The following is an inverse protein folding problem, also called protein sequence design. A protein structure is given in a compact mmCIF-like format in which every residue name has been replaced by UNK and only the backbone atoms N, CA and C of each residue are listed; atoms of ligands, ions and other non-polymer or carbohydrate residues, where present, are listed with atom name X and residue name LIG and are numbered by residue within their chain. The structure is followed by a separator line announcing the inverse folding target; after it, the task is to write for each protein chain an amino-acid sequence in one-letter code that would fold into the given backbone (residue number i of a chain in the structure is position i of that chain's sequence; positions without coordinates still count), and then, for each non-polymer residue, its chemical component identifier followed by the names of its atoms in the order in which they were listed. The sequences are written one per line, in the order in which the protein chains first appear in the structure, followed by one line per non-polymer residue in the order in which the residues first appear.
data_IF_460506579667
#
_entry.id   IF_460506579667
#
_cell.length_a   1.000
_cell.length_b   1.000
_cell.length_c   1.000
_cell.angle_alpha   90.00
_cell.angle_beta   90.00
_cell.angle_gamma   90.00
#
_symmetry.space_group_name_H-M   'P 1'
#
loop_
_entity.id
_entity.type
_entity.pdbx_description
1 polymer ?
#
# COMPACT_ATOMS: atom_id res chain seq x y z
N UNK A 1 7.89 5.61 59.28
CA UNK A 1 8.79 6.14 57.94
C UNK A 1 8.60 5.35 56.95
N UNK A 2 7.98 5.94 55.32
CA UNK A 2 7.44 5.10 54.44
C UNK A 2 8.30 4.24 53.61
N UNK A 3 7.75 3.29 53.16
CA UNK A 3 8.47 1.89 52.24
C UNK A 3 8.44 2.87 50.80
N UNK A 4 9.81 3.11 50.26
CA UNK A 4 9.97 3.27 48.84
C UNK A 4 9.96 2.27 48.10
N UNK A 5 9.25 1.08 47.89
CA UNK A 5 9.34 0.04 46.81
C UNK A 5 8.74 0.98 45.22
N UNK A 6 10.76 0.97 45.12
CA UNK A 6 10.73 0.75 43.71
C UNK A 6 10.41 0.13 42.71
N UNK A 7 8.94 0.32 42.08
CA UNK A 7 8.39 -0.20 41.35
C UNK A 7 9.12 0.24 39.84
N UNK A 8 9.88 -0.71 39.37
CA UNK A 8 10.41 -1.19 38.33
C UNK A 8 9.30 -1.36 37.06
N UNK A 9 9.01 -0.19 36.52
CA UNK A 9 7.92 -0.63 35.54
C UNK A 9 8.53 -1.24 34.00
N UNK A 10 8.75 -2.37 33.97
CA UNK A 10 9.71 -3.13 33.14
C UNK A 10 8.29 -2.83 31.53
N UNK A 11 8.70 -2.09 31.19
CA UNK A 11 7.57 -1.73 29.53
C UNK A 11 8.53 -3.24 28.60
N UNK A 12 7.78 -4.46 28.54
CA UNK A 12 7.71 -5.30 27.95
C UNK A 12 7.78 -5.01 26.23
N UNK A 13 8.44 -3.95 25.83
CA UNK A 13 8.11 -3.65 24.29
C UNK A 13 7.90 -5.43 23.64
N UNK A 14 7.10 -5.68 23.34
CA UNK A 14 6.48 -7.16 22.86
C UNK A 14 7.14 -6.30 20.87
N UNK A 15 8.36 -6.89 20.73
CA UNK A 15 9.05 -7.06 19.69
C UNK A 15 7.99 -7.34 18.53
N UNK A 16 6.95 -6.95 18.39
CA UNK A 16 6.15 -7.32 17.16
C UNK A 16 6.62 -7.53 15.69
N UNK A 17 7.72 -8.46 15.33
CA UNK A 17 8.02 -8.65 14.20
C UNK A 17 7.46 -8.40 13.03
N UNK A 18 7.26 -7.57 12.36
CA UNK A 18 6.80 -6.85 10.90
C UNK A 18 6.43 -8.48 10.38
N UNK A 19 5.66 -8.31 9.36
CA UNK A 19 4.74 -9.55 8.86
C UNK A 19 6.47 -9.94 7.33
N UNK A 20 6.32 -11.16 7.18
CA UNK A 20 7.43 -11.49 5.89
C UNK A 20 6.99 -10.65 5.07
N UNK A 21 5.87 -10.05 4.95
CA UNK A 21 5.89 -9.03 3.71
C UNK A 21 5.24 -7.75 4.00
N UNK A 22 5.75 -6.40 3.90
CA UNK A 22 5.46 -5.02 4.18
C UNK A 22 4.40 -4.70 3.69
N UNK A 23 3.25 -3.63 3.93
CA UNK A 23 2.34 -3.53 3.42
C UNK A 23 2.58 -2.90 1.69
N UNK A 24 3.30 -2.02 2.00
CA UNK A 24 4.35 -1.02 1.10
C UNK A 24 4.56 -2.16 0.01
N UNK A 25 5.40 -2.97 0.10
CA UNK A 25 5.45 -4.15 -0.81
C UNK A 25 4.52 -5.13 -1.66
N UNK A 26 3.63 -5.59 -0.25
CA UNK A 26 2.32 -5.88 -1.14
C UNK A 26 1.27 -4.95 -1.81
N UNK A 27 1.18 -3.59 -1.76
CA UNK A 27 0.82 -2.77 -2.33
C UNK A 27 1.50 -2.42 -3.71
N UNK A 28 3.44 -2.29 -3.59
CA UNK A 28 3.90 -2.22 -4.89
C UNK A 28 3.40 -3.28 -6.20
N UNK A 29 3.62 -4.78 -5.60
CA UNK A 29 3.06 -5.86 -6.56
C UNK A 29 1.79 -5.44 -6.93
N UNK A 30 0.82 -5.08 -6.33
CA UNK A 30 -0.40 -4.70 -6.93
C UNK A 30 -0.42 -4.04 -7.87
N UNK A 31 0.38 -2.68 -7.51
CA UNK A 31 0.15 -1.70 -8.28
C UNK A 31 0.40 -1.66 -9.88
N UNK A 32 -0.37 -0.72 -10.81
CA UNK A 32 -0.79 -0.94 -11.93
C UNK A 32 0.31 -0.31 -12.93
N UNK A 33 1.35 0.30 -12.16
CA UNK A 33 2.60 0.73 -12.72
C UNK A 33 3.69 -0.66 -12.82
N UNK A 34 3.43 -1.41 -12.03
CA UNK A 34 4.26 -2.54 -12.20
C UNK A 34 3.12 -3.73 -12.68
N UNK A 35 2.37 -3.83 -13.44
CA UNK A 35 1.69 -4.30 -13.96
C UNK A 35 1.99 -3.91 -15.41
N UNK A 36 2.80 -2.76 -15.71
CA UNK A 36 2.73 -1.87 -17.30
C UNK A 36 0.74 -1.68 -17.74
N UNK A 37 -0.19 -1.57 -16.64
CA UNK A 37 -1.09 -1.29 -17.05
C UNK A 37 -1.34 0.21 -17.79
N UNK A 38 -0.33 1.28 -17.00
CA UNK A 38 -0.25 2.68 -17.12
C UNK A 38 0.29 3.12 -18.54
N UNK A 39 -0.44 3.97 -19.43
CA UNK A 39 0.01 4.55 -20.57
C UNK A 39 1.49 5.38 -20.39
N UNK A 40 2.52 5.06 -21.55
CA UNK A 40 3.75 5.77 -21.07
C UNK A 40 3.48 7.28 -21.69
N UNK A 41 1.82 7.88 -22.68
CA UNK A 41 1.58 8.75 -22.54
C UNK A 41 1.30 9.86 -21.24
N UNK A 42 1.89 11.25 -20.83
CA UNK A 42 1.81 11.30 -19.66
C UNK A 42 0.31 12.31 -19.53
N UNK A 43 -0.68 12.45 -20.55
CA UNK A 43 -1.91 13.03 -20.06
C UNK A 43 -3.00 11.91 -20.02
N UNK A 44 -2.48 10.98 -20.63
CA UNK A 44 -3.51 9.55 -20.20
C UNK A 44 -2.74 9.00 -18.48
N UNK A 45 -1.73 8.89 -18.56
CA UNK A 45 -1.22 8.19 -17.52
C UNK A 45 -1.71 9.38 -16.14
N UNK A 46 -1.89 10.33 -16.74
CA UNK A 46 -2.16 11.77 -15.47
C UNK A 46 -3.47 11.17 -15.32
N UNK A 47 -4.67 10.88 -16.43
CA UNK A 47 -5.82 10.51 -16.10
C UNK A 47 -6.41 9.56 -15.12
N UNK A 48 -5.70 8.19 -15.91
CA UNK A 48 -5.47 7.06 -15.44
C UNK A 48 -5.11 6.73 -13.77
N UNK A 49 -3.47 7.51 -12.97
CA UNK A 49 -3.56 8.15 -11.80
C UNK A 49 -4.87 8.45 -11.02
N UNK A 50 -5.25 9.95 -11.46
CA UNK A 50 -6.84 10.26 -10.79
C UNK A 50 -7.35 9.08 -10.67
N UNK A 51 -7.92 8.38 -11.57
CA UNK A 51 -8.83 7.68 -11.68
C UNK A 51 -8.63 5.83 -10.39
N UNK A 52 -7.35 5.61 -10.28
CA UNK A 52 -6.97 5.09 -9.53
C UNK A 52 -6.98 5.22 -8.04
N UNK A 53 -6.66 6.79 -7.82
CA UNK A 53 -6.85 7.32 -6.94
C UNK A 53 -8.22 7.66 -6.17
N UNK A 54 -8.59 7.87 -7.07
CA UNK A 54 -10.24 8.09 -6.66
C UNK A 54 -11.01 7.40 -6.14
N UNK A 55 -10.41 5.74 -7.13
CA UNK A 55 -10.90 4.39 -6.45
C UNK A 55 -10.64 4.03 -5.22
N UNK A 56 -9.22 4.23 -5.10
CA UNK A 56 -8.43 3.10 -3.71
C UNK A 56 -7.89 4.16 -3.16
N UNK A 57 -7.74 5.61 -2.80
CA UNK A 57 -6.54 6.25 -2.21
C UNK A 57 -7.28 6.45 -0.83
N UNK A 58 -8.49 6.33 -0.31
CA UNK A 58 -9.16 6.47 0.67
C UNK A 58 -8.77 5.07 1.42
N UNK A 59 -8.78 4.08 0.54
CA UNK A 59 -8.97 2.70 1.07
C UNK A 59 -7.53 2.71 1.54
N UNK A 60 -6.34 2.47 0.57
CA UNK A 60 -5.05 2.95 0.77
C UNK A 60 -4.47 3.82 1.95
N UNK A 61 -4.97 4.96 2.12
CA UNK A 61 -4.65 5.74 3.67
C UNK A 61 -5.29 4.80 4.50
N UNK A 62 -6.25 4.44 4.48
CA UNK A 62 -7.11 3.60 5.77
C UNK A 62 -5.95 2.39 6.28
N UNK A 63 -5.72 1.69 5.47
CA UNK A 63 -4.48 0.79 5.55
C UNK A 63 -3.16 1.12 6.22
N UNK A 64 -2.85 2.27 5.38
CA UNK A 64 -1.43 2.43 6.04
C UNK A 64 -1.55 3.06 7.18
N UNK A 65 -2.65 4.23 7.73
CA UNK A 65 -2.75 4.04 9.31
C UNK A 65 -2.74 2.60 10.07
N UNK A 66 -3.65 1.77 10.01
CA UNK A 66 -3.47 0.81 10.55
C UNK A 66 -2.42 -0.38 10.45
N UNK A 67 -1.52 -0.30 9.22
CA UNK A 67 -0.37 -0.93 9.30
C UNK A 67 0.34 0.09 10.23
N UNK A 68 0.68 0.78 10.30
CA UNK A 68 1.48 2.25 10.58
C UNK A 68 0.83 1.82 12.63
N UNK A 69 -0.27 2.46 13.01
CA UNK A 69 -0.57 1.35 14.15
C UNK A 69 0.07 0.54 14.87
N UNK A 70 0.35 -0.92 14.04
CA UNK A 70 0.28 -2.24 14.01
C UNK A 70 1.90 -2.62 14.32
N UNK A 71 2.29 -1.97 13.42
CA UNK A 71 4.06 -2.40 13.48
C UNK A 71 5.23 -1.06 13.02
N UNK A 72 4.24 0.33 13.11
CA UNK A 72 5.51 0.94 13.08
C UNK A 72 5.50 1.69 11.61
N UNK A 73 6.35 2.84 11.71
CA UNK A 73 6.27 2.87 10.44
C UNK A 73 6.43 2.26 9.18
N UNK A 74 5.77 2.15 7.96
CA UNK A 74 6.57 1.47 6.71
C UNK A 74 7.72 2.43 6.12
N UNK A 75 8.85 2.04 5.72
CA UNK A 75 10.17 3.28 4.97
C UNK A 75 9.67 3.02 3.29
N UNK A 76 9.41 1.42 3.39
CA UNK A 76 8.91 1.48 1.77
C UNK A 76 7.92 2.41 1.17
N UNK A 77 6.97 2.93 2.10
CA UNK A 77 6.03 3.76 1.29
C UNK A 77 6.62 5.23 0.72
N UNK A 78 7.53 5.66 1.29
CA UNK A 78 8.63 6.56 0.74
C UNK A 78 9.69 6.20 0.03
N UNK A 79 9.79 4.87 -0.96
CA UNK A 79 10.69 4.78 -2.02
C UNK A 79 9.87 4.96 -3.48
N UNK A 80 10.57 5.65 -4.30
CA UNK A 80 10.26 6.20 -5.77
C UNK A 80 9.82 4.49 -6.13
N UNK A 81 8.70 4.31 -6.60
CA UNK A 81 8.93 3.26 -7.24
C UNK A 81 9.20 3.39 -8.88
N UNK A 82 10.09 2.36 -9.85
CA UNK A 82 10.67 2.79 -10.79
C UNK A 82 9.21 1.67 -11.89
N UNK A 83 8.37 2.39 -12.50
CA UNK A 83 6.98 1.58 -12.98
C UNK A 83 7.58 1.56 -14.46
N UNK A 84 7.07 0.88 -15.17
CA UNK A 84 6.77 0.02 -16.54
C UNK A 84 5.63 0.72 -16.91
N UNK A 85 5.59 1.30 -18.09
CA UNK A 85 4.55 1.90 -18.83
C UNK A 85 4.45 1.18 -20.50
N UNK A 86 3.26 1.86 -21.08
CA UNK A 86 2.90 0.56 -22.57
C UNK A 86 2.59 1.91 -23.48
N UNK A 87 2.83 1.59 -24.09
CA UNK A 87 2.64 2.73 -25.49
C UNK A 87 1.34 3.04 -25.55
N UNK A 88 0.44 3.67 -25.84
CA UNK A 88 -1.26 4.14 -26.21
C UNK A 88 -1.60 3.31 -27.42
N UNK A 89 -2.09 2.31 -27.10
CA UNK A 89 -3.13 1.03 -27.89
C UNK A 89 -4.52 1.52 -27.29
N UNK A 90 -5.49 0.93 -27.86
CA UNK A 90 -6.93 0.30 -27.54
C UNK A 90 -6.92 -0.75 -26.49
N UNK A 91 -5.79 -1.68 -26.75
CA UNK A 91 -5.24 -3.12 -25.43
C UNK A 91 -4.51 -2.11 -24.32
N UNK A 92 -4.26 -1.01 -24.18
CA UNK A 92 -3.78 -0.50 -22.95
C UNK A 92 -4.66 -0.25 -21.69
N UNK A 93 -6.16 0.27 -22.57
CA UNK A 93 -7.29 0.99 -21.99
C UNK A 93 -7.90 -0.23 -21.07
N UNK A 94 -8.23 -1.52 -22.05
CA UNK A 94 -8.67 -2.53 -21.99
C UNK A 94 -7.83 -3.20 -20.49
N UNK A 95 -6.55 -3.18 -20.84
CA UNK A 95 -5.39 -3.54 -19.46
C UNK A 95 -5.19 -2.97 -18.37
N UNK A 96 -6.02 -1.63 -18.55
CA UNK A 96 -6.20 -0.84 -17.52
C UNK A 96 -7.33 -0.89 -16.66
N UNK A 97 -8.44 -1.21 -17.39
CA UNK A 97 -9.49 -1.39 -16.25
C UNK A 97 -9.63 -2.89 -16.08
N UNK A 98 -8.86 -3.52 -16.51
CA UNK A 98 -8.59 -5.14 -15.72
C UNK A 98 -7.53 -5.15 -14.72
N UNK A 99 -6.80 -4.18 -14.85
CA UNK A 99 -5.56 -4.10 -13.64
C UNK A 99 -6.19 -3.71 -12.41
N UNK A 100 -7.19 -2.18 -12.69
CA UNK A 100 -8.17 -2.35 -11.90
C UNK A 100 -8.65 -3.12 -10.82
N UNK A 101 -9.89 -3.85 -11.39
CA UNK A 101 -10.19 -5.45 -11.24
C UNK A 101 -9.58 -5.99 -10.22
N UNK A 102 -8.48 -6.27 -10.98
CA UNK A 102 -7.31 -7.40 -9.90
C UNK A 102 -6.69 -6.75 -8.86
N UNK A 103 -6.98 -5.11 -8.98
CA UNK A 103 -6.08 -4.41 -7.91
C UNK A 103 -7.22 -4.10 -6.69
N UNK A 104 -8.45 -3.97 -7.52
CA UNK A 104 -9.89 -3.76 -5.89
C UNK A 104 -9.61 -5.88 -5.45
N UNK A 105 -9.55 -6.57 -5.66
CA UNK A 105 -9.81 -7.68 -5.28
C UNK A 105 -8.51 -8.20 -4.16
N UNK A 106 -7.52 -7.80 -5.10
CA UNK A 106 -5.83 -7.93 -4.14
C UNK A 106 -6.07 -6.86 -3.03
N UNK A 107 -6.21 -5.79 -3.05
CA UNK A 107 -6.78 -4.75 -1.91
C UNK A 107 -7.78 -5.34 -0.72
N UNK A 108 -8.95 -6.03 -1.29
CA UNK A 108 -9.61 -6.60 -0.42
C UNK A 108 -9.07 -8.01 0.40
N UNK A 109 -8.43 -8.48 -0.41
CA UNK A 109 -7.69 -9.40 0.54
C UNK A 109 -6.63 -8.92 1.54
N UNK A 110 -6.29 -8.15 1.23
CA UNK A 110 -5.09 -7.45 1.91
C UNK A 110 -6.24 -6.94 3.17
N UNK A 111 -6.73 -5.88 3.03
CA UNK A 111 -7.70 -5.22 4.00
C UNK A 111 -8.39 -6.36 4.96
N UNK A 112 -8.50 -7.55 4.93
CA UNK A 112 -9.00 -8.71 5.43
C UNK A 112 -7.96 -8.67 6.58
N UNK A 113 -6.93 -8.58 6.58
CA UNK A 113 -5.70 -8.90 7.75
C UNK A 113 -5.70 -7.80 8.63
N UNK A 114 -6.34 -6.94 8.33
CA UNK A 114 -6.23 -5.24 8.81
C UNK A 114 -7.33 -5.06 9.45
N UNK A 115 -8.17 -5.75 10.02
CA UNK A 115 -9.02 -5.76 10.93
C UNK A 115 -9.70 -4.47 11.74
#
# INVERSE_FOLDING_TARGET
MIMLVGLALFLQAQSLMPPAQRLSERLFYAGLYQQGAISCDRRIAKRQQREFDRRFGTRIAALKRKDTAKWGADPGFDAIALGQCSRPTESVSAKFETALQKFALDLSAIEREYP
#
